data_IF_280476679255
#
_entry.id   IF_280476679255
#
_cell.length_a   1.000
_cell.length_b   1.000
_cell.length_c   1.000
_cell.angle_alpha   90.00
_cell.angle_beta   90.00
_cell.angle_gamma   90.00
#
_symmetry.space_group_name_H-M   'P 1'
#
loop_
_entity.id
_entity.type
_entity.pdbx_description
1 polymer ?
#
# COMPACT_ATOMS: atom_id res chain seq x y z
N UNK A 1 -16.13 -76.14 -14.14
CA UNK A 1 -14.55 -74.82 -13.64
C UNK A 1 -14.93 -73.43 -13.78
N UNK A 2 -15.22 -72.93 -12.91
CA UNK A 2 -15.41 -71.09 -12.63
C UNK A 2 -14.07 -70.82 -12.43
N UNK A 3 -13.86 -69.44 -13.04
CA UNK A 3 -12.62 -69.17 -13.01
C UNK A 3 -12.96 -67.84 -12.23
N UNK A 4 -12.84 -67.18 -10.97
CA UNK A 4 -13.19 -66.27 -10.21
C UNK A 4 -12.60 -65.07 -10.85
N UNK A 5 -12.80 -64.03 -12.15
CA UNK A 5 -11.97 -63.19 -11.68
C UNK A 5 -12.00 -61.51 -10.71
N UNK A 6 -11.43 -61.46 -9.93
CA UNK A 6 -11.30 -60.62 -8.59
C UNK A 6 -10.75 -59.45 -9.44
N UNK A 7 -11.88 -58.37 -9.63
CA UNK A 7 -11.37 -56.88 -9.62
C UNK A 7 -10.94 -55.97 -8.66
N UNK A 8 -9.76 -55.70 -8.67
CA UNK A 8 -9.09 -55.11 -7.37
C UNK A 8 -10.05 -53.44 -7.90
N UNK A 9 -10.37 -53.04 -7.00
CA UNK A 9 -10.99 -51.46 -7.22
C UNK A 9 -9.99 -50.70 -6.08
N UNK A 10 -8.84 -50.13 -7.15
CA UNK A 10 -8.11 -49.33 -6.87
C UNK A 10 -8.25 -47.95 -6.21
N UNK A 11 -8.68 -47.52 -5.33
CA UNK A 11 -9.39 -46.41 -4.89
C UNK A 11 -8.48 -44.96 -4.70
N UNK A 12 -8.10 -44.68 -5.99
CA UNK A 12 -7.05 -43.05 -5.95
C UNK A 12 -7.53 -42.42 -5.27
N UNK A 13 -7.33 -42.08 -3.50
CA UNK A 13 -7.68 -40.70 -2.82
C UNK A 13 -5.74 -39.77 -3.21
N UNK A 14 -7.31 -39.09 -4.23
CA UNK A 14 -6.57 -37.64 -4.85
C UNK A 14 -6.62 -36.80 -2.98
N UNK A 15 -6.06 -36.79 -2.36
CA UNK A 15 -5.36 -35.96 -1.25
C UNK A 15 -5.25 -34.60 -2.30
N UNK A 16 -6.17 -33.35 -2.09
CA UNK A 16 -6.47 -32.19 -2.64
C UNK A 16 -5.49 -31.53 -1.55
N UNK A 17 -4.18 -31.54 -1.48
CA UNK A 17 -3.46 -30.29 -0.71
C UNK A 17 -4.09 -29.46 -1.24
N UNK A 18 -4.44 -28.44 -0.31
CA UNK A 18 -5.10 -27.45 -0.65
C UNK A 18 -3.50 -26.50 -0.11
N UNK A 19 -2.46 -26.06 -0.76
CA UNK A 19 -1.47 -25.03 -0.70
C UNK A 19 -2.14 -23.74 -0.79
N UNK A 20 -2.25 -23.66 0.36
CA UNK A 20 -2.54 -21.96 1.50
C UNK A 20 -1.16 -22.09 0.56
N UNK A 21 -1.05 -20.78 0.11
CA UNK A 21 -0.31 -20.02 -0.61
C UNK A 21 -0.02 -18.88 0.69
N UNK A 22 0.61 -19.74 1.94
CA UNK A 22 1.39 -18.20 2.77
C UNK A 22 2.16 -17.52 1.58
N UNK A 23 1.14 -16.71 1.96
CA UNK A 23 1.73 -14.99 1.39
C UNK A 23 3.18 -15.11 2.63
N UNK A 24 4.35 -14.55 1.80
CA UNK A 24 5.77 -14.44 2.62
C UNK A 24 5.22 -13.31 3.33
N UNK A 25 4.84 -13.38 4.91
CA UNK A 25 5.06 -12.35 5.59
C UNK A 25 6.14 -10.97 5.12
N UNK A 26 5.37 -9.72 4.32
CA UNK A 26 6.20 -8.94 3.90
C UNK A 26 7.70 -8.63 4.81
N UNK A 27 8.64 -8.58 4.19
CA UNK A 27 10.04 -8.25 4.85
C UNK A 27 9.49 -6.70 5.76
N UNK A 28 9.69 -5.98 6.81
CA UNK A 28 9.78 -4.55 7.33
C UNK A 28 10.05 -3.79 6.22
N UNK A 29 9.34 -2.66 5.30
CA UNK A 29 10.20 -1.90 4.36
C UNK A 29 10.12 -0.93 5.51
N UNK A 30 11.95 -0.19 5.49
CA UNK A 30 12.04 0.32 6.11
C UNK A 30 12.09 1.66 5.39
N UNK A 31 11.89 2.61 5.78
CA UNK A 31 11.73 4.28 5.27
C UNK A 31 12.86 4.64 5.07
N UNK A 32 14.10 4.05 5.88
CA UNK A 32 15.18 4.85 5.40
C UNK A 32 16.36 4.40 4.27
N UNK A 33 15.60 2.79 3.93
CA UNK A 33 15.98 2.49 2.96
C UNK A 33 15.40 2.43 1.66
N UNK A 34 14.24 3.14 1.58
CA UNK A 34 13.51 3.45 0.46
C UNK A 34 14.13 4.14 -0.36
N UNK A 35 13.54 4.04 -1.88
CA UNK A 35 14.27 4.68 -2.68
C UNK A 35 13.10 5.84 -3.60
N UNK A 36 13.52 6.73 -4.25
CA UNK A 36 12.84 7.20 -4.88
C UNK A 36 11.75 6.40 -6.19
N UNK A 37 12.37 5.40 -6.77
CA UNK A 37 11.87 4.50 -7.26
C UNK A 37 10.66 3.79 -7.24
N UNK A 38 11.00 3.11 -5.64
CA UNK A 38 9.65 2.86 -4.77
C UNK A 38 8.26 3.76 -4.94
N UNK A 39 8.46 4.49 -5.28
CA UNK A 39 6.94 5.65 -5.50
C UNK A 39 5.93 5.30 -6.67
N UNK A 40 6.80 4.74 -7.39
CA UNK A 40 6.17 4.16 -8.80
C UNK A 40 5.74 3.08 -9.20
N UNK A 41 4.09 3.25 -8.63
CA UNK A 41 3.39 1.83 -8.91
C UNK A 41 2.87 1.58 -10.38
N UNK A 42 2.74 1.15 -10.65
CA UNK A 42 3.06 1.01 -12.55
C UNK A 42 1.61 -0.19 -12.42
N UNK A 43 2.06 -1.31 -11.89
CA UNK A 43 1.13 -3.06 -12.27
C UNK A 43 -0.16 -2.34 -12.10
N UNK A 44 -1.16 -2.91 -13.21
CA UNK A 44 -2.58 -2.55 -12.76
C UNK A 44 -2.96 -2.98 -11.54
N UNK A 45 -2.68 -4.44 -11.25
CA UNK A 45 -2.61 -5.01 -9.83
C UNK A 45 -1.87 -5.31 -8.87
N UNK A 46 -1.56 -3.91 -8.06
CA UNK A 46 -0.26 -4.04 -7.08
C UNK A 46 -0.18 -4.67 -6.59
N UNK A 47 1.08 -5.11 -5.75
CA UNK A 47 0.68 -6.07 -4.90
C UNK A 47 0.59 -5.48 -3.22
N UNK A 48 0.58 -5.94 -2.19
CA UNK A 48 0.49 -5.04 -0.99
C UNK A 48 1.65 -4.85 -0.30
N UNK A 49 2.88 -5.44 -1.07
CA UNK A 49 4.56 -5.13 -0.76
C UNK A 49 4.99 -3.99 -1.67
N UNK A 50 4.20 -3.95 -2.84
CA UNK A 50 4.54 -2.56 -3.50
C UNK A 50 4.35 -1.35 -2.77
N UNK A 51 2.65 -1.61 -2.68
CA UNK A 51 2.33 -0.37 -1.84
C UNK A 51 2.49 0.08 -0.70
N UNK A 52 3.35 -0.67 0.11
CA UNK A 52 4.22 -0.78 1.94
C UNK A 52 5.68 0.25 1.05
N UNK A 53 6.29 -0.56 -0.23
CA UNK A 53 7.16 0.49 -0.60
C UNK A 53 7.29 1.44 -1.05
N UNK A 54 6.02 1.85 -1.60
CA UNK A 54 5.43 3.36 -2.00
C UNK A 54 5.34 4.58 -0.61
N UNK A 55 4.78 3.75 0.00
CA UNK A 55 4.43 4.09 1.38
C UNK A 55 5.79 4.93 2.42
N UNK A 56 6.56 3.51 2.28
CA UNK A 56 7.89 3.87 2.93
C UNK A 56 8.64 4.99 2.26
N UNK A 57 8.81 4.77 0.82
CA UNK A 57 9.55 6.11 0.04
C UNK A 57 8.60 7.69 0.04
N UNK A 58 7.36 7.29 0.67
CA UNK A 58 6.71 8.35 -0.13
C UNK A 58 7.04 9.54 1.43
N UNK A 59 7.04 9.07 2.46
CA UNK A 59 7.59 9.33 4.17
C UNK A 59 8.43 9.73 4.02
N UNK A 60 9.67 9.07 3.51
CA UNK A 60 11.47 9.46 3.16
C UNK A 60 11.56 10.80 3.40
N UNK A 61 12.32 11.65 4.09
CA UNK A 61 12.52 13.15 3.89
C UNK A 61 13.82 13.38 3.21
N UNK A 62 13.94 12.45 3.33
CA UNK A 62 15.61 12.10 2.07
C UNK A 62 15.28 12.07 0.66
N UNK A 63 14.39 11.48 0.08
CA UNK A 63 13.45 11.46 -1.41
C UNK A 63 12.89 13.22 -1.17
N UNK A 64 13.11 13.36 -2.68
CA UNK A 64 12.99 15.34 -2.91
C UNK A 64 11.04 15.20 -3.07
N UNK A 65 10.65 16.19 -3.02
CA UNK A 65 9.57 16.83 -2.99
C UNK A 65 8.52 15.92 -4.61
N UNK A 66 9.66 16.41 -5.38
CA UNK A 66 9.01 16.27 -6.98
C UNK A 66 8.47 14.92 -7.23
N UNK A 67 9.50 14.00 -6.76
CA UNK A 67 8.93 12.60 -7.08
C UNK A 67 7.66 12.47 -6.34
N UNK A 68 7.42 12.94 -5.30
CA UNK A 68 6.33 12.90 -4.45
C UNK A 68 5.11 13.29 -5.17
N UNK A 69 5.24 14.54 -5.49
CA UNK A 69 4.30 15.18 -6.06
C UNK A 69 3.68 14.60 -7.73
N UNK A 70 4.50 14.05 -7.96
CA UNK A 70 4.34 13.22 -9.41
C UNK A 70 3.33 11.52 -9.12
N UNK A 71 3.49 11.17 -8.31
CA UNK A 71 2.63 10.30 -7.56
C UNK A 71 1.45 10.82 -6.87
N UNK A 72 1.36 11.63 -6.88
CA UNK A 72 -0.04 12.32 -6.11
C UNK A 72 -1.05 12.92 -6.85
N UNK A 73 -2.07 12.58 -7.06
CA UNK A 73 -3.16 13.16 -7.74
C UNK A 73 -2.90 14.63 -7.91
N UNK A 74 -3.58 15.10 -8.62
CA UNK A 74 -3.34 16.71 -8.57
C UNK A 74 -2.73 17.30 -7.76
N UNK A 75 -1.16 16.42 -7.74
CA UNK A 75 -0.23 17.02 -7.37
C UNK A 75 0.83 18.21 -7.11
N UNK A 76 0.21 19.21 -8.11
CA UNK A 76 0.62 20.25 -8.22
C UNK A 76 -0.13 21.60 -7.25
N UNK A 77 -1.21 21.19 -7.37
CA UNK A 77 -2.55 21.80 -5.76
C UNK A 77 -2.01 21.31 -4.50
N UNK A 78 -1.32 19.70 -4.74
CA UNK A 78 -1.48 18.99 -3.18
C UNK A 78 0.01 19.47 -3.43
N UNK A 79 0.88 20.18 -3.38
CA UNK A 79 2.22 20.59 -3.00
C UNK A 79 2.22 21.58 -2.00
N UNK A 80 1.76 22.64 -2.10
CA UNK A 80 2.27 23.57 -0.11
C UNK A 80 1.65 22.62 0.71
N UNK A 81 0.54 21.76 0.77
CA UNK A 81 0.39 20.96 1.94
C UNK A 81 1.43 19.65 2.17
N UNK A 82 1.55 19.16 1.14
CA UNK A 82 3.18 18.23 1.62
C UNK A 82 4.17 18.55 1.89
N UNK A 83 4.48 19.74 1.46
CA UNK A 83 5.75 20.42 1.99
C UNK A 83 5.67 20.89 3.37
N UNK A 84 4.59 21.45 3.83
CA UNK A 84 4.27 21.47 5.27
C UNK A 84 4.20 20.30 5.72
N UNK A 85 4.16 18.97 5.43
CA UNK A 85 3.73 17.87 6.68
C UNK A 85 4.79 17.30 6.08
N UNK A 86 5.81 17.23 5.03
CA UNK A 86 7.32 17.16 5.34
C UNK A 86 8.47 17.97 6.52
N UNK A 87 7.78 18.93 6.45
CA UNK A 87 8.95 20.13 6.94
C UNK A 87 8.86 19.51 8.57
N UNK A 88 7.68 19.10 8.81
CA UNK A 88 7.33 18.37 10.17
C UNK A 88 8.12 17.30 10.76
N UNK A 89 8.81 16.28 9.65
CA UNK A 89 10.17 15.68 9.22
C UNK A 89 11.23 16.23 10.52
N UNK A 90 11.36 17.70 10.39
CA UNK A 90 12.54 18.21 11.43
C UNK A 90 12.40 17.82 13.14
N UNK A 91 11.23 17.98 13.20
CA UNK A 91 10.67 17.72 14.41
C UNK A 91 10.47 16.98 14.90
N UNK A 92 9.80 16.02 14.14
CA UNK A 92 9.02 14.15 14.49
C UNK A 92 10.17 12.93 13.33
N UNK A 93 10.23 12.19 14.38
CA UNK A 93 11.13 11.17 13.07
C UNK A 93 10.08 10.24 12.62
N UNK A 94 10.12 10.90 11.19
CA UNK A 94 9.81 10.21 10.08
C UNK A 94 10.41 8.73 9.56
N UNK A 95 11.29 8.58 10.23
CA UNK A 95 11.97 7.16 10.18
C UNK A 95 11.43 6.33 10.58
N UNK A 96 11.01 6.60 12.03
CA UNK A 96 10.25 5.87 12.69
C UNK A 96 8.71 4.92 12.15
N UNK A 97 8.21 5.75 11.22
CA UNK A 97 7.17 5.52 10.84
C UNK A 97 7.36 4.36 9.82
N UNK A 98 6.22 3.46 10.10
CA UNK A 98 6.03 1.82 9.39
C UNK A 98 4.25 1.88 9.12
N UNK A 99 4.40 1.47 7.66
CA UNK A 99 2.86 1.53 7.29
C UNK A 99 2.95 -0.08 6.87
N UNK A 100 1.44 -0.77 6.96
CA UNK A 100 1.16 -2.07 6.39
C UNK A 100 -0.13 -1.99 5.64
N UNK A 101 0.28 -2.13 4.20
CA UNK A 101 -0.78 -2.34 3.87
C UNK A 101 -1.71 -3.95 3.96
N UNK A 102 -2.89 -3.78 4.08
CA UNK A 102 -3.28 -5.01 4.32
C UNK A 102 -5.04 -5.24 3.23
N UNK A 103 -4.90 -6.29 3.35
CA UNK A 103 -6.40 -7.01 1.95
C UNK A 103 -7.65 -6.78 2.40
N UNK A 104 -8.40 -6.67 1.81
CA UNK A 104 -8.51 -7.03 -0.01
C UNK A 104 -8.22 -5.55 -0.10
N UNK A 105 -7.03 -5.34 -1.49
CA UNK A 105 -6.90 -4.60 -2.34
C UNK A 105 -8.00 -4.78 -3.29
N UNK A 106 -8.94 -3.00 -3.03
CA UNK A 106 -10.22 -3.23 -3.91
C UNK A 106 -10.10 -2.23 -4.95
N UNK A 107 -10.21 -2.26 -6.09
CA UNK A 107 -9.92 -1.90 -7.45
C UNK A 107 -11.33 -1.66 -8.34
N UNK A 108 -11.52 -0.45 -8.70
CA UNK A 108 -12.65 -0.44 -8.99
C UNK A 108 -12.37 0.56 -10.82
N UNK A 109 -12.37 0.31 -11.78
CA UNK A 109 -12.11 0.80 -13.00
C UNK A 109 -10.35 1.55 -12.65
N UNK A 110 -10.58 2.81 -12.73
CA UNK A 110 -8.97 3.91 -12.63
C UNK A 110 -8.90 4.07 -10.73
N UNK A 111 -9.68 3.27 -9.73
CA UNK A 111 -9.80 3.66 -8.60
C UNK A 111 -9.35 2.78 -7.97
N UNK A 112 -8.25 2.90 -6.49
CA UNK A 112 -8.42 1.49 -5.55
C UNK A 112 -8.47 2.27 -4.20
N UNK A 113 -8.52 1.26 -3.08
CA UNK A 113 -8.63 1.69 -2.04
C UNK A 113 -8.02 0.68 -1.51
N UNK A 114 -6.94 1.01 -0.44
CA UNK A 114 -6.23 -0.07 0.63
C UNK A 114 -6.27 0.34 2.07
N UNK A 115 -7.10 -0.50 2.95
CA UNK A 115 -6.11 -0.69 4.45
C UNK A 115 -4.82 -0.42 4.64
N UNK A 116 -4.21 0.69 5.65
CA UNK A 116 -3.08 0.70 5.96
C UNK A 116 -3.16 1.00 7.57
N UNK A 117 -2.63 0.18 7.96
CA UNK A 117 -2.09 0.25 9.56
C UNK A 117 -1.03 1.05 9.65
N UNK A 118 -0.36 2.56 10.55
CA UNK A 118 0.58 2.71 10.61
C UNK A 118 0.58 2.96 11.81
N UNK A 119 2.03 2.88 12.41
CA UNK A 119 2.69 3.51 13.74
C UNK A 119 3.81 4.57 13.67
N UNK A 120 4.37 5.11 14.46
CA UNK A 120 5.29 6.60 14.43
C UNK A 120 5.46 6.44 15.95
N UNK A 121 6.69 6.77 15.99
CA UNK A 121 7.44 7.03 17.86
C UNK A 121 6.65 7.52 18.16
N UNK A 122 6.26 7.43 19.22
CA UNK A 122 5.29 8.56 20.22
C UNK A 122 4.10 9.12 20.09
N UNK A 123 3.49 8.53 18.85
CA UNK A 123 2.15 7.98 18.44
C UNK A 123 1.06 7.01 18.60
N UNK A 124 0.18 7.07 18.92
CA UNK A 124 -0.91 5.74 18.62
C UNK A 124 -0.55 4.90 17.67
N UNK A 125 -1.01 4.09 17.40
CA UNK A 125 -1.21 3.37 16.19
C UNK A 125 -2.47 3.59 15.36
N UNK A 126 -2.71 3.68 14.37
CA UNK A 126 -3.60 4.16 13.36
C UNK A 126 -4.44 3.63 12.51
N UNK A 127 -5.09 3.37 12.18
CA UNK A 127 -6.00 2.54 10.91
C UNK A 127 -6.57 3.75 9.99
N UNK A 128 -5.90 3.75 8.48
CA UNK A 128 -7.04 4.47 7.36
C UNK A 128 -7.06 3.82 6.52
N UNK A 129 -8.12 4.48 5.52
CA UNK A 129 -7.74 3.95 4.04
C UNK A 129 -7.57 4.15 3.26
N UNK A 130 -6.22 3.93 2.13
CA UNK A 130 -5.74 4.77 1.52
C UNK A 130 -6.45 4.35 0.10
N UNK A 131 -6.48 6.20 -0.14
CA UNK A 131 -7.44 6.00 -1.93
C UNK A 131 -6.39 6.47 -2.87
N UNK A 132 -6.54 5.97 -4.58
CA UNK A 132 -5.71 5.94 -5.24
C UNK A 132 -6.25 6.46 -6.28
N UNK A 133 -5.63 7.02 -7.30
CA UNK A 133 -6.31 7.34 -8.66
C UNK A 133 -5.00 6.88 -9.89
N UNK A 134 -5.58 6.00 -10.36
CA UNK A 134 -4.21 5.49 -11.69
C UNK A 134 -4.50 6.69 -12.85
N UNK A 135 -3.58 7.43 -12.82
CA UNK A 135 -3.62 8.01 -13.84
C UNK A 135 -1.86 8.12 -14.43
N UNK A 136 -1.95 8.27 -15.97
CA UNK A 136 -0.85 8.19 -16.84
C UNK A 136 0.09 6.80 -16.65
N UNK A 137 -0.64 5.63 -16.29
CA UNK A 137 -0.46 4.56 -16.01
C UNK A 137 0.50 4.31 -14.52
N UNK A 138 0.24 5.32 -13.67
CA UNK A 138 0.55 4.97 -12.27
C UNK A 138 -0.83 5.14 -11.47
N UNK A 139 -0.53 4.05 -10.45
CA UNK A 139 -1.05 4.86 -8.87
C UNK A 139 -0.71 5.81 -8.15
N UNK A 140 -2.15 6.69 -8.18
CA UNK A 140 -1.06 8.05 -7.32
C UNK A 140 -2.25 8.08 -6.05
N UNK A 141 -1.76 9.13 -4.88
CA UNK A 141 -2.47 9.19 -4.48
C UNK A 141 -3.35 10.13 -3.85
N UNK A 142 -4.72 10.03 -3.68
CA UNK A 142 -5.52 10.94 -3.07
C UNK A 142 -5.90 11.13 -1.78
N UNK A 143 -4.67 12.07 -1.94
CA UNK A 143 -4.75 13.04 -0.06
C UNK A 143 -5.80 13.79 -0.17
N UNK A 144 -6.95 13.83 -1.10
CA UNK A 144 -7.66 14.89 -0.53
C UNK A 144 -8.90 13.64 -0.22
N UNK A 145 -8.89 12.65 -0.52
CA UNK A 145 -10.08 11.67 -0.36
C UNK A 145 -9.32 10.70 0.82
N UNK A 146 -7.95 10.75 1.24
CA UNK A 146 -7.36 10.06 2.48
C UNK A 146 -7.99 11.36 3.47
N UNK A 147 -7.83 12.39 3.52
CA UNK A 147 -8.00 13.25 4.12
C UNK A 147 -9.58 13.53 4.48
N UNK A 148 -10.41 13.37 3.20
CA UNK A 148 -12.11 13.24 3.91
C UNK A 148 -12.55 12.07 4.86
N UNK A 149 -11.98 11.13 4.61
CA UNK A 149 -12.02 9.88 5.67
C UNK A 149 -11.46 10.13 7.08
N UNK A 150 -10.17 10.77 7.37
CA UNK A 150 -9.72 10.75 8.68
C UNK A 150 -10.01 12.32 9.20
N UNK A 151 -11.18 12.48 8.25
CA UNK A 151 -11.36 14.22 8.99
C UNK A 151 -10.47 15.00 9.29
N UNK A 152 -9.83 15.06 8.26
CA UNK A 152 -9.18 16.62 8.52
C UNK A 152 -9.78 17.19 7.30
N UNK A 153 -10.90 17.32 7.20
CA UNK A 153 -11.61 18.48 6.70
C UNK A 153 -11.63 19.84 7.48
N UNK A 154 -11.80 21.07 6.60
CA UNK A 154 -11.23 22.41 6.93
C UNK A 154 -9.97 22.47 7.69
N UNK A 155 -8.61 22.05 7.54
CA UNK A 155 -7.57 22.02 7.22
C UNK A 155 -7.48 22.39 6.44
N UNK A 156 -7.08 23.99 6.15
CA UNK A 156 -6.83 25.17 4.76
C UNK A 156 -5.63 24.14 3.66
N UNK A 157 -4.71 23.01 4.91
CA UNK A 157 -3.66 22.22 4.05
C UNK A 157 -3.89 21.02 3.32
N UNK A 158 -4.64 20.34 3.35
CA UNK A 158 -5.26 19.64 2.62
C UNK A 158 -6.78 20.02 1.70
N UNK A 159 -7.28 21.20 2.06
CA UNK A 159 -8.55 21.48 1.25
C UNK A 159 -8.18 21.76 -0.52
N UNK A 160 -7.15 21.37 -0.83
CA UNK A 160 -6.99 21.62 -2.33
C UNK A 160 -7.57 21.21 -3.27
#
# INVERSE_FOLDING_TARGET
MSKFIRIAAVCILTALMGFGLAQPASADVSIRDSKAADLYIRDEVPSLAQIEKQFAAFWNPNIGMDPKIEVTFNGPAARPALERVMETSKTMDFFSIQGRALAPINISGNTMTVNVHGVMAGFPATSSVYYYIRENGLWKYDFKAICADIQCQGNPDFGY
#
